data_IF_641551429984
#
_entry.id   IF_641551429984
#
_cell.length_a   1.000
_cell.length_b   1.000
_cell.length_c   1.000
_cell.angle_alpha   90.00
_cell.angle_beta   90.00
_cell.angle_gamma   90.00
#
_symmetry.space_group_name_H-M   'P 1'
#
loop_
_entity.id
_entity.type
_entity.pdbx_description
1 polymer ?
#
# COMPACT_ATOMS: atom_id res chain seq x y z
N UNK A 1 -40.22 5.40 7.02
CA UNK A 1 -39.45 4.36 6.82
C UNK A 1 -39.05 4.03 5.28
N UNK A 2 -39.97 4.15 4.54
CA UNK A 2 -39.93 3.58 2.95
C UNK A 2 -38.78 4.02 2.42
N UNK A 3 -39.02 5.29 2.19
CA UNK A 3 -37.86 5.84 1.52
C UNK A 3 -36.43 5.63 2.03
N UNK A 4 -36.17 5.36 3.31
CA UNK A 4 -35.03 5.46 3.81
C UNK A 4 -34.90 3.91 3.66
N UNK A 5 -35.33 3.08 4.00
CA UNK A 5 -34.91 1.00 3.16
C UNK A 5 -34.49 1.48 1.36
N UNK A 6 -35.22 1.91 0.86
CA UNK A 6 -35.46 1.69 -0.64
C UNK A 6 -33.55 2.46 -0.73
N UNK A 7 -33.70 3.85 -0.27
CA UNK A 7 -32.24 4.05 -0.12
C UNK A 7 -30.97 3.34 -0.09
N UNK A 8 -31.33 2.91 1.05
CA UNK A 8 -30.18 1.80 1.55
C UNK A 8 -29.92 0.61 0.77
N UNK A 9 -31.09 0.21 0.55
CA UNK A 9 -30.62 -1.02 -0.22
C UNK A 9 -29.83 -0.59 -1.98
N UNK A 10 -30.47 0.66 -2.30
CA UNK A 10 -29.89 0.78 -3.77
C UNK A 10 -28.71 1.47 -3.89
N UNK A 11 -28.09 1.81 -2.57
CA UNK A 11 -26.64 2.36 -1.79
C UNK A 11 -26.25 1.36 -1.54
N UNK A 12 -26.64 -0.13 -1.90
CA UNK A 12 -25.80 -1.44 -1.91
C UNK A 12 -25.41 -1.77 -0.05
N UNK A 13 -26.03 -1.22 0.82
CA UNK A 13 -25.91 -1.81 2.47
C UNK A 13 -26.80 -3.17 2.33
N UNK A 14 -26.16 -3.95 2.95
CA UNK A 14 -26.29 -5.20 3.85
C UNK A 14 -27.11 -5.04 4.70
N UNK A 15 -27.70 -6.52 4.84
CA UNK A 15 -29.16 -6.53 5.59
C UNK A 15 -28.90 -6.38 7.48
N UNK A 16 -27.07 -6.44 7.57
CA UNK A 16 -26.71 -6.34 8.82
C UNK A 16 -26.24 -4.84 9.20
N UNK A 17 -26.11 -4.28 8.12
CA UNK A 17 -25.78 -2.63 7.92
C UNK A 17 -26.97 -1.96 7.66
N UNK A 18 -28.09 -2.41 7.72
CA UNK A 18 -29.53 -1.66 7.39
C UNK A 18 -29.98 -1.90 8.92
N UNK A 19 -29.99 -3.34 9.34
CA UNK A 19 -29.83 -3.22 11.10
C UNK A 19 -29.12 -2.58 12.38
N UNK A 20 -28.16 -2.31 12.04
CA UNK A 20 -27.43 -1.39 12.58
C UNK A 20 -27.91 -0.03 12.44
N UNK A 21 -28.95 0.54 12.00
CA UNK A 21 -29.32 1.76 11.41
C UNK A 21 -30.74 2.01 12.08
N UNK A 22 -31.80 0.71 11.87
CA UNK A 22 -33.26 0.03 11.62
C UNK A 22 -33.28 -1.01 12.65
N UNK A 23 -32.87 -1.03 13.73
CA UNK A 23 -33.13 -2.16 15.10
C UNK A 23 -34.57 -2.91 14.07
N UNK A 24 -36.05 -2.68 13.89
CA UNK A 24 -36.96 -3.31 13.30
C UNK A 24 -36.61 -4.42 12.16
N UNK A 25 -35.47 -3.99 11.66
CA UNK A 25 -35.20 -4.57 10.04
C UNK A 25 -35.34 -6.39 10.24
N UNK A 26 -35.91 -6.34 9.87
CA UNK A 26 -36.11 -8.29 9.80
C UNK A 26 -34.49 -8.91 9.32
N UNK A 27 -34.23 -10.12 9.92
CA UNK A 27 -33.13 -10.99 9.17
C UNK A 27 -33.15 -11.76 7.80
N UNK A 28 -34.74 -11.97 7.36
CA UNK A 28 -34.89 -12.71 6.79
C UNK A 28 -36.52 -11.16 5.96
N UNK A 29 -36.05 -10.96 4.74
CA UNK A 29 -37.00 -10.01 4.04
C UNK A 29 -37.78 -10.92 3.30
N UNK A 30 -38.70 -10.66 3.51
CA UNK A 30 -39.99 -10.84 2.66
C UNK A 30 -40.67 -10.11 1.31
N UNK A 31 -41.52 -10.27 0.81
CA UNK A 31 -41.90 -9.40 -0.35
C UNK A 31 -43.19 -8.80 0.60
N UNK A 32 -44.13 -9.75 1.78
CA UNK A 32 -44.81 -8.92 2.25
C UNK A 32 -44.48 -8.02 3.34
N UNK A 33 -43.44 -8.39 3.86
CA UNK A 33 -42.61 -6.86 4.59
C UNK A 33 -42.46 -5.72 4.02
N UNK A 34 -42.01 -5.65 2.69
CA UNK A 34 -41.86 -4.68 1.94
C UNK A 34 -43.06 -3.88 1.66
N UNK A 35 -44.48 -4.87 1.05
CA UNK A 35 -45.45 -4.61 0.86
C UNK A 35 -46.10 -3.95 2.22
N UNK A 36 -45.88 -4.45 3.20
CA UNK A 36 -46.66 -3.65 4.71
C UNK A 36 -45.69 -2.24 4.69
N UNK A 37 -44.68 -1.96 4.25
CA UNK A 37 -44.18 -1.02 4.15
C UNK A 37 -44.82 0.60 2.77
N UNK A 38 -45.45 -0.24 2.24
CA UNK A 38 -45.95 0.80 1.28
C UNK A 38 -45.33 0.67 -0.10
N UNK A 39 -44.79 -0.87 -0.22
CA UNK A 39 -43.89 -0.68 -1.83
C UNK A 39 -44.90 -1.68 -2.54
N UNK A 40 -44.97 -1.10 -3.81
CA UNK A 40 -45.88 -1.99 -5.05
C UNK A 40 -44.99 -3.75 -4.89
N UNK A 41 -45.73 -4.45 -5.05
CA UNK A 41 -45.46 -6.24 -5.13
C UNK A 41 -43.65 -6.51 -6.03
N UNK A 42 -44.06 -5.52 -7.23
CA UNK A 42 -42.87 -5.60 -8.31
C UNK A 42 -41.86 -5.10 -7.81
N UNK A 43 -41.90 -3.85 -7.31
CA UNK A 43 -40.54 -3.18 -6.30
C UNK A 43 -40.23 -3.91 -5.08
N UNK A 44 -41.23 -4.38 -4.18
CA UNK A 44 -40.94 -5.41 -3.09
C UNK A 44 -39.96 -6.42 -3.61
N UNK A 45 -40.43 -6.90 -4.63
CA UNK A 45 -39.36 -8.00 -5.52
C UNK A 45 -38.08 -7.14 -5.79
N UNK A 46 -38.38 -6.67 -6.46
CA UNK A 46 -36.89 -5.89 -6.93
C UNK A 46 -35.57 -5.15 -5.98
N UNK A 47 -36.62 -4.61 -5.11
CA UNK A 47 -35.41 -4.74 -3.62
C UNK A 47 -34.92 -5.81 -2.64
N UNK A 48 -35.81 -6.75 -2.84
CA UNK A 48 -35.85 -7.91 -2.08
C UNK A 48 -34.32 -8.57 -3.07
N UNK A 49 -34.31 -8.75 -4.07
CA UNK A 49 -33.23 -9.56 -5.05
C UNK A 49 -31.78 -7.95 -5.08
N UNK A 50 -31.96 -7.27 -4.76
CA UNK A 50 -31.06 -6.34 -4.83
C UNK A 50 -30.14 -6.04 -3.22
N UNK A 51 -30.92 -6.26 -2.39
CA UNK A 51 -30.66 -6.69 -1.01
C UNK A 51 -29.36 -8.37 -1.07
N UNK A 52 -30.47 -9.12 -1.17
CA UNK A 52 -29.77 -10.56 -1.69
C UNK A 52 -28.51 -10.10 -2.58
N UNK A 53 -28.23 -9.64 -3.58
CA UNK A 53 -27.19 -9.08 -3.82
C UNK A 53 -26.04 -8.50 -3.09
N UNK A 54 -26.20 -7.60 -2.53
CA UNK A 54 -25.65 -6.54 -1.40
C UNK A 54 -24.87 -7.76 -0.47
N UNK A 55 -26.00 -8.63 0.28
CA UNK A 55 -25.21 -9.54 0.97
C UNK A 55 -24.44 -10.59 0.38
N UNK A 56 -24.68 -10.83 -0.57
CA UNK A 56 -23.60 -11.80 -1.30
C UNK A 56 -22.29 -10.96 -1.83
N UNK A 57 -22.14 -9.81 -2.08
CA UNK A 57 -20.80 -9.30 -2.09
C UNK A 57 -19.75 -9.49 -1.32
N UNK A 58 -20.91 -8.56 0.11
CA UNK A 58 -20.17 -8.48 1.03
C UNK A 58 -19.39 -9.99 1.92
N UNK A 59 -20.69 -10.88 2.06
CA UNK A 59 -19.87 -11.89 2.12
C UNK A 59 -18.57 -12.53 1.11
N UNK A 60 -18.77 -12.46 0.31
CA UNK A 60 -17.25 -12.51 -1.16
C UNK A 60 -16.47 -11.81 -0.78
N UNK A 61 -16.47 -10.54 -0.75
CA UNK A 61 -15.48 -9.64 0.11
C UNK A 61 -14.44 -10.18 1.29
N UNK A 62 -15.97 -10.31 2.23
CA UNK A 62 -15.73 -10.90 3.82
C UNK A 62 -14.33 -12.17 3.42
N UNK A 63 -15.08 -13.04 2.49
CA UNK A 63 -14.28 -14.37 2.15
C UNK A 63 -12.79 -14.32 1.46
N UNK A 64 -12.92 -12.74 0.40
CA UNK A 64 -11.57 -12.76 -0.41
C UNK A 64 -10.51 -11.99 0.63
N UNK A 65 -10.90 -11.22 1.64
CA UNK A 65 -10.15 -10.82 2.88
C UNK A 65 -9.41 -11.55 3.59
N UNK A 66 -10.27 -12.90 4.21
CA UNK A 66 -9.93 -13.84 4.58
C UNK A 66 -8.83 -14.86 3.68
N UNK A 67 -8.94 -15.16 2.57
CA UNK A 67 -7.80 -15.95 2.12
C UNK A 67 -6.70 -14.65 1.57
N UNK A 68 -6.98 -13.33 1.48
CA UNK A 68 -5.31 -12.74 1.23
C UNK A 68 -4.91 -12.92 2.59
N UNK A 69 -5.31 -13.01 4.09
CA UNK A 69 -4.87 -12.57 5.24
C UNK A 69 -3.67 -14.17 5.16
N UNK A 70 -4.89 -15.30 4.83
CA UNK A 70 -3.52 -16.48 4.81
C UNK A 70 -2.72 -16.80 3.92
N UNK A 71 -2.60 -16.15 2.70
CA UNK A 71 -1.80 -16.15 1.53
C UNK A 71 -0.47 -15.01 2.00
N UNK A 72 -0.75 -13.86 2.67
CA UNK A 72 0.07 -13.12 3.60
C UNK A 72 0.62 -13.48 4.88
N UNK A 73 0.60 -14.72 5.63
CA UNK A 73 1.26 -15.78 6.45
C UNK A 73 1.64 -16.45 5.60
N UNK A 74 1.89 -16.69 4.53
CA UNK A 74 2.28 -17.72 4.03
C UNK A 74 3.87 -16.66 3.11
N UNK A 75 3.66 -15.60 2.98
CA UNK A 75 4.61 -15.21 2.55
C UNK A 75 3.99 -14.94 0.58
N UNK A 76 5.17 -13.64 0.31
CA UNK A 76 5.46 -13.79 -1.38
C UNK A 76 4.90 -13.64 -1.73
N UNK A 77 3.61 -12.49 -1.50
CA UNK A 77 2.83 -11.95 -2.39
C UNK A 77 2.37 -10.39 -2.47
N UNK A 78 2.36 -9.90 -2.91
CA UNK A 78 1.79 -9.00 -3.05
C UNK A 78 0.28 -8.88 -3.57
N UNK A 79 -0.46 -7.54 -2.92
CA UNK A 79 -2.06 -7.32 -3.25
C UNK A 79 -2.35 -5.93 -3.41
N UNK A 80 -2.96 -5.35 -4.57
CA UNK A 80 -4.19 -4.49 -4.40
C UNK A 80 -5.16 -5.20 -3.25
N UNK A 81 -5.86 -3.74 -2.81
CA UNK A 81 -6.63 -3.89 -1.79
C UNK A 81 -7.71 -4.90 -1.79
N UNK A 82 -8.53 -5.07 -2.68
CA UNK A 82 -9.75 -6.21 -3.35
C UNK A 82 -9.60 -6.58 -3.98
N UNK A 83 -8.32 -7.56 -4.12
CA UNK A 83 -7.55 -8.86 -4.51
C UNK A 83 -8.68 -9.91 -4.15
N UNK A 84 -9.49 -10.49 -5.27
CA UNK A 84 -9.60 -11.92 -4.75
C UNK A 84 -8.96 -12.73 -5.06
N UNK A 85 -8.49 -14.01 -4.53
CA UNK A 85 -7.57 -15.24 -5.25
C UNK A 85 -8.54 -16.13 -4.84
N UNK A 86 -9.56 -16.07 -5.17
CA UNK A 86 -10.50 -16.89 -5.14
C UNK A 86 -11.61 -16.68 -6.42
N UNK A 87 -11.56 -15.79 -7.46
CA UNK A 87 -11.54 -15.58 -8.96
C UNK A 87 -10.32 -14.91 -9.68
N UNK A 88 -9.78 -15.48 -10.54
CA UNK A 88 -8.49 -15.23 -10.61
C UNK A 88 -8.50 -15.07 -12.39
N UNK A 89 -7.82 -14.61 -12.78
CA UNK A 89 -7.21 -14.39 -14.00
C UNK A 89 -5.76 -14.92 -14.29
N UNK A 90 -5.92 -15.63 -14.70
CA UNK A 90 -4.37 -16.39 -15.05
C UNK A 90 -3.41 -15.39 -16.05
N UNK A 91 -1.98 -15.51 -15.75
CA UNK A 91 -0.80 -15.34 -16.48
C UNK A 91 -0.10 -16.40 -16.39
N UNK A 92 0.37 -16.59 -18.20
CA UNK A 92 1.83 -17.36 -17.82
C UNK A 92 2.66 -16.98 -16.94
N UNK A 93 3.12 -16.00 -16.79
CA UNK A 93 4.48 -16.14 -15.70
C UNK A 93 3.94 -16.93 -14.34
N UNK A 94 2.28 -16.38 -13.49
CA UNK A 94 2.36 -17.23 -12.44
C UNK A 94 2.36 -18.59 -12.40
N UNK A 95 1.80 -19.49 -13.72
CA UNK A 95 1.95 -20.82 -13.81
C UNK A 95 2.98 -21.32 -13.21
N UNK A 96 4.06 -20.82 -13.68
CA UNK A 96 5.92 -21.07 -13.60
C UNK A 96 5.96 -21.28 -12.19
N UNK A 97 5.53 -20.44 -11.75
CA UNK A 97 5.88 -20.20 -9.98
C UNK A 97 5.25 -21.58 -9.04
N UNK A 98 5.82 -21.89 -8.00
CA UNK A 98 5.05 -22.70 -7.12
C UNK A 98 4.00 -22.02 -6.37
N UNK A 99 4.93 -20.54 -6.48
CA UNK A 99 3.41 -20.07 -5.31
C UNK A 99 2.35 -19.28 -6.27
N UNK A 100 2.37 -19.38 -6.93
CA UNK A 100 1.24 -18.80 -8.51
C UNK A 100 0.14 -20.16 -8.75
N UNK A 101 1.01 -21.21 -8.69
CA UNK A 101 0.57 -22.51 -8.68
C UNK A 101 -0.56 -22.94 -7.46
N UNK A 102 0.15 -22.38 -6.37
CA UNK A 102 -1.09 -22.80 -4.90
C UNK A 102 -1.96 -21.49 -5.05
N UNK A 103 -2.14 -20.45 -5.33
CA UNK A 103 -3.36 -19.70 -5.52
C UNK A 103 -4.24 -20.58 -6.52
N UNK A 104 -3.85 -20.52 -7.55
CA UNK A 104 -4.84 -21.23 -8.70
C UNK A 104 -5.36 -22.90 -8.06
N UNK A 105 -4.59 -23.49 -7.13
CA UNK A 105 -5.07 -24.40 -6.80
C UNK A 105 -6.02 -24.65 -5.74
N UNK A 106 -6.30 -23.19 -4.62
CA UNK A 106 -7.00 -22.83 -3.74
C UNK A 106 -7.92 -21.68 -4.15
N UNK A 107 -8.13 -21.58 -5.69
CA UNK A 107 -8.98 -20.84 -6.07
C UNK A 107 -10.62 -21.37 -6.62
N UNK A 108 -11.65 -20.61 -6.70
CA UNK A 108 -13.02 -21.19 -7.17
C UNK A 108 -13.00 -21.25 -8.74
N UNK A 109 -12.71 -20.28 -9.01
CA UNK A 109 -13.25 -19.97 -10.33
C UNK A 109 -11.61 -18.69 -11.03
N UNK A 110 -11.27 -19.61 -12.10
CA UNK A 110 -10.26 -19.29 -12.97
C UNK A 110 -10.70 -18.45 -14.41
N UNK A 111 -10.15 -17.77 -14.85
CA UNK A 111 -9.87 -17.09 -16.21
C UNK A 111 -8.93 -17.48 -16.86
N UNK A 112 -9.09 -18.10 -18.07
CA UNK A 112 -7.66 -17.84 -18.92
C UNK A 112 -8.00 -17.78 -20.40
N UNK A 113 -7.18 -16.62 -20.61
CA UNK A 113 -7.42 -15.74 -21.97
C UNK A 113 -6.65 -17.34 -23.39
N UNK A 114 -7.54 -17.34 -24.13
CA UNK A 114 -6.81 -17.92 -25.31
C UNK A 114 -5.53 -17.73 -25.92
N UNK A 115 -5.19 -16.54 -25.82
CA UNK A 115 -3.77 -15.69 -26.03
C UNK A 115 -2.39 -16.53 -25.38
N UNK A 116 -3.36 -16.81 -23.52
CA UNK A 116 -2.44 -16.74 -22.67
C UNK A 116 -2.90 -18.57 -22.84
N UNK A 117 -3.20 -19.34 -23.03
CA UNK A 117 -3.07 -20.56 -23.66
C UNK A 117 -1.58 -20.79 -24.92
N UNK A 118 -2.44 -20.23 -26.00
CA UNK A 118 -1.21 -19.79 -26.65
C UNK A 118 0.16 -19.83 -26.48
N UNK A 119 0.26 -18.70 -25.52
CA UNK A 119 1.61 -18.55 -25.13
C UNK A 119 2.20 -19.67 -24.17
N UNK A 120 1.31 -20.07 -23.65
CA UNK A 120 2.13 -21.56 -22.46
C UNK A 120 2.13 -22.60 -23.61
N UNK A 121 1.78 -22.43 -24.85
CA UNK A 121 1.84 -23.57 -25.84
C UNK A 121 3.30 -23.25 -26.49
N UNK A 122 3.80 -21.90 -26.95
CA UNK A 122 4.63 -21.42 -27.56
C UNK A 122 5.88 -21.61 -26.35
N UNK A 123 5.96 -21.25 -25.37
CA UNK A 123 7.07 -21.66 -24.01
C UNK A 123 7.29 -22.91 -24.08
N UNK A 124 6.06 -24.03 -24.08
CA UNK A 124 6.48 -25.46 -24.23
C UNK A 124 7.09 -25.88 -24.93
N UNK A 125 6.70 -25.81 -26.24
CA UNK A 125 7.53 -25.80 -27.93
C UNK A 125 8.80 -25.69 -27.82
N UNK A 126 8.95 -24.13 -27.50
CA UNK A 126 10.47 -23.66 -27.20
C UNK A 126 11.20 -24.61 -26.21
N UNK A 127 10.80 -24.73 -25.07
CA UNK A 127 11.49 -25.55 -23.97
C UNK A 127 11.62 -26.70 -24.50
N UNK A 128 10.79 -27.45 -25.52
CA UNK A 128 11.11 -29.16 -26.01
C UNK A 128 12.13 -28.89 -27.09
N UNK A 129 12.47 -27.91 -27.90
CA UNK A 129 12.92 -27.44 -29.15
C UNK A 129 14.55 -27.73 -28.62
N UNK A 130 14.83 -26.94 -26.60
CA UNK A 130 16.61 -27.09 -26.70
C UNK A 130 17.04 -28.03 -26.62
N UNK A 131 18.42 -28.18 -27.52
CA UNK A 131 19.00 -29.24 -27.55
C UNK A 131 19.81 -29.34 -26.25
N UNK A 132 20.05 -28.84 -25.23
CA UNK A 132 20.77 -29.02 -23.64
C UNK A 132 19.49 -28.88 -22.36
N UNK A 133 18.42 -29.16 -22.20
CA UNK A 133 17.46 -28.40 -20.92
C UNK A 133 18.59 -28.57 -19.85
N UNK A 134 18.08 -27.59 -19.04
CA UNK A 134 18.56 -27.67 -17.34
C UNK A 134 17.26 -28.26 -16.65
N UNK A 135 17.84 -28.34 -15.22
CA UNK A 135 16.38 -28.66 -14.33
C UNK A 135 15.43 -27.90 -14.52
N UNK A 136 15.45 -26.54 -14.47
CA UNK A 136 14.64 -25.85 -14.50
C UNK A 136 13.22 -26.09 -15.90
N UNK A 137 13.75 -26.23 -16.96
CA UNK A 137 13.37 -26.31 -18.54
C UNK A 137 12.98 -27.82 -18.11
N UNK A 138 12.83 -28.77 -17.26
CA UNK A 138 12.13 -30.19 -17.05
C UNK A 138 11.68 -29.95 -16.49
N UNK A 139 11.08 -29.36 -15.38
CA UNK A 139 10.51 -28.69 -14.15
C UNK A 139 9.40 -27.74 -14.94
N UNK A 140 9.48 -27.41 -15.97
CA UNK A 140 8.55 -26.36 -16.64
C UNK A 140 7.72 -27.11 -17.46
N UNK A 141 8.50 -27.77 -18.27
CA UNK A 141 7.54 -28.67 -19.27
C UNK A 141 7.02 -29.86 -18.90
N UNK A 142 7.15 -30.35 -17.04
CA UNK A 142 6.27 -31.34 -16.44
C UNK A 142 4.97 -30.41 -16.00
N UNK A 143 5.14 -28.86 -15.46
CA UNK A 143 4.60 -27.65 -15.15
C UNK A 143 3.57 -27.86 -15.85
N UNK A 144 3.95 -27.68 -16.92
CA UNK A 144 3.13 -26.95 -18.44
C UNK A 144 2.03 -27.68 -18.77
N UNK A 145 2.70 -29.76 -18.94
CA UNK A 145 1.99 -30.53 -19.17
C UNK A 145 0.55 -30.98 -18.69
N UNK A 146 1.25 -30.69 -16.91
CA UNK A 146 0.37 -31.32 -15.79
C UNK A 146 -0.95 -29.99 -15.80
N UNK A 147 -0.85 -28.93 -16.03
CA UNK A 147 -1.63 -27.81 -16.02
C UNK A 147 -2.23 -27.83 -16.91
N UNK A 148 -1.94 -28.19 -18.49
CA UNK A 148 -2.59 -28.39 -19.81
C UNK A 148 -3.92 -29.36 -19.50
N UNK A 149 -3.59 -30.74 -18.94
CA UNK A 149 -4.44 -31.71 -18.88
C UNK A 149 -5.63 -30.90 -17.66
N UNK A 150 -5.01 -30.25 -16.71
CA UNK A 150 -6.19 -29.75 -15.55
C UNK A 150 -7.27 -28.67 -16.62
N UNK A 151 -6.31 -27.71 -16.77
CA UNK A 151 -6.94 -26.89 -17.47
C UNK A 151 -8.26 -27.21 -18.35
N UNK A 152 -7.92 -28.40 -19.09
CA UNK A 152 -8.81 -28.94 -19.93
C UNK A 152 -9.99 -29.43 -19.55
N UNK A 153 -9.55 -30.20 -18.43
CA UNK A 153 -10.14 -31.07 -17.49
C UNK A 153 -11.36 -30.81 -16.11
N UNK A 154 -10.75 -29.49 -15.48
CA UNK A 154 -11.72 -28.43 -14.60
C UNK A 154 -12.50 -28.08 -14.98
N UNK A 155 -14.28 -28.07 -14.68
CA UNK A 155 -14.94 -26.83 -15.06
C UNK A 155 -14.83 -25.71 -14.27
N UNK A 156 -13.52 -25.66 -13.19
CA UNK A 156 -13.26 -24.24 -12.61
C UNK A 156 -12.73 -22.81 -13.49
N UNK A 157 -11.66 -23.67 -14.77
CA UNK A 157 -11.09 -22.68 -15.55
C UNK A 157 -12.40 -22.34 -16.97
N UNK A 158 -12.59 -21.17 -16.65
CA UNK A 158 -13.25 -20.45 -17.87
C UNK A 158 -12.54 -19.87 -18.51
N UNK A 159 -12.63 -20.60 -20.08
CA UNK A 159 -11.66 -20.55 -21.09
C UNK A 159 -12.26 -18.87 -22.10
N UNK A 160 -11.97 -17.75 -22.41
CA UNK A 160 -12.25 -16.96 -23.00
C UNK A 160 -11.46 -16.44 -23.88
N UNK A 161 -12.42 -15.90 -25.25
CA UNK A 161 -11.48 -15.46 -26.28
C UNK A 161 -11.81 -13.87 -26.44
N UNK A 162 -10.68 -13.15 -26.69
CA UNK A 162 -11.08 -11.70 -27.09
C UNK A 162 -10.22 -11.45 -28.73
N UNK A 163 -11.60 -10.29 -29.09
CA UNK A 163 -10.66 -10.02 -30.36
C UNK A 163 -9.94 -8.63 -29.89
N UNK A 164 -8.85 -8.79 -29.65
CA UNK A 164 -7.59 -8.06 -29.63
C UNK A 164 -6.42 -7.92 -30.78
N UNK A 165 -6.72 -7.05 -32.16
CA UNK A 165 -4.92 -7.36 -32.96
C UNK A 165 -4.08 -7.01 -32.41
N UNK A 166 -3.74 -7.10 -30.94
CA UNK A 166 -2.70 -6.13 -30.55
C UNK A 166 -1.63 -8.20 -30.35
N UNK A 167 -0.52 -8.01 -30.14
CA UNK A 167 -0.04 -9.41 -30.43
C UNK A 167 0.85 -9.85 -28.85
N UNK A 168 1.03 -8.70 -28.01
CA UNK A 168 1.37 -9.19 -27.14
C UNK A 168 0.29 -9.42 -25.70
N UNK A 169 0.26 -10.84 -25.15
CA UNK A 169 -0.35 -11.32 -24.35
C UNK A 169 -0.79 -10.23 -23.21
N UNK A 170 0.25 -9.77 -22.62
CA UNK A 170 -0.28 -8.90 -21.17
C UNK A 170 -1.17 -7.75 -21.60
N UNK A 171 -0.58 -7.23 -23.23
CA UNK A 171 -1.91 -6.49 -23.55
C UNK A 171 -3.05 -6.49 -23.76
N UNK A 172 -3.58 -7.89 -24.08
CA UNK A 172 -4.57 -8.62 -24.23
C UNK A 172 -5.57 -8.79 -22.50
N UNK A 173 -4.41 -9.22 -21.97
CA UNK A 173 -4.86 -9.53 -20.38
C UNK A 173 -5.50 -8.55 -19.80
N UNK A 174 -4.74 -7.00 -20.03
CA UNK A 174 -5.62 -5.93 -19.36
C UNK A 174 -6.35 -5.61 -20.12
N UNK A 175 -6.58 -5.63 -21.13
CA UNK A 175 -7.41 -4.90 -22.61
C UNK A 175 -8.86 -6.03 -21.88
N UNK A 176 -8.72 -7.09 -21.64
CA UNK A 176 -9.61 -8.42 -21.41
C UNK A 176 -10.41 -7.86 -19.62
N UNK A 177 -9.62 -7.58 -18.93
CA UNK A 177 -9.93 -7.02 -17.45
C UNK A 177 -10.89 -5.75 -17.62
N UNK A 178 -10.07 -4.51 -18.57
CA UNK A 178 -11.10 -3.18 -18.59
C UNK A 178 -12.48 -3.85 -19.49
N UNK A 179 -12.77 -4.45 -20.73
CA UNK A 179 -13.94 -5.18 -21.07
C UNK A 179 -14.66 -5.31 -20.18
N UNK A 180 -14.44 -6.01 -19.10
CA UNK A 180 -15.43 -6.61 -17.95
C UNK A 180 -16.06 -5.71 -17.14
N UNK A 181 -17.36 -5.96 -17.04
CA UNK A 181 -18.17 -4.63 -16.15
C UNK A 181 -16.89 -4.92 -14.31
N UNK A 182 -17.31 -4.12 -13.95
CA UNK A 182 -16.33 -3.67 -12.79
C UNK A 182 -16.31 -4.42 -11.34
N UNK A 183 -17.47 -4.97 -11.37
CA UNK A 183 -18.46 -5.96 -10.28
C UNK A 183 -18.25 -7.28 -10.65
N UNK A 184 -17.66 -7.88 -11.61
CA UNK A 184 -17.23 -8.71 -12.39
C UNK A 184 -15.86 -9.35 -12.96
N UNK A 185 -14.95 -8.15 -13.09
CA UNK A 185 -13.81 -8.24 -13.32
C UNK A 185 -12.96 -8.82 -11.80
N UNK A 186 -12.24 -10.19 -12.91
CA UNK A 186 -11.42 -11.01 -11.96
C UNK A 186 -10.05 -10.13 -11.51
N UNK A 187 -9.34 -10.89 -10.79
CA UNK A 187 -8.37 -10.69 -10.34
C UNK A 187 -6.95 -11.29 -11.21
N UNK A 188 -6.20 -10.39 -11.28
CA UNK A 188 -4.66 -10.82 -12.48
C UNK A 188 -3.77 -11.42 -11.00
N UNK A 189 -3.64 -12.61 -11.50
CA UNK A 189 -2.39 -13.63 -10.83
C UNK A 189 -1.24 -13.50 -11.73
N UNK A 190 -0.39 -12.84 -11.31
CA UNK A 190 1.06 -12.54 -12.34
C UNK A 190 2.37 -13.10 -11.49
N UNK A 191 3.01 -13.55 -11.63
CA UNK A 191 4.90 -12.95 -11.21
C UNK A 191 5.88 -12.29 -12.15
N UNK A 192 5.14 -11.42 -13.47
CA UNK A 192 5.52 -10.52 -13.71
C UNK A 192 5.75 -9.30 -13.26
N UNK A 193 6.38 -8.60 -12.63
CA UNK A 193 6.14 -7.50 -11.82
C UNK A 193 5.79 -6.02 -13.11
N UNK A 194 6.36 -6.18 -14.34
CA UNK A 194 5.98 -4.57 -15.15
C UNK A 194 4.39 -5.27 -15.50
N UNK A 195 3.84 -6.21 -16.12
CA UNK A 195 2.51 -6.55 -15.81
C UNK A 195 1.66 -6.31 -14.41
N UNK A 196 2.15 -6.67 -13.59
CA UNK A 196 1.24 -6.52 -12.00
C UNK A 196 1.60 -4.71 -11.93
N UNK A 197 2.46 -4.19 -12.21
CA UNK A 197 2.68 -2.27 -12.44
C UNK A 197 1.85 -1.61 -13.49
N UNK A 198 1.70 -2.55 -14.55
CA UNK A 198 0.53 -1.95 -15.58
C UNK A 198 -0.30 -2.10 -14.80
N UNK A 199 -1.17 -3.14 -14.34
CA UNK A 199 -2.45 -3.71 -13.80
C UNK A 199 -2.50 -2.67 -12.32
N UNK A 200 -2.07 -2.14 -11.57
CA UNK A 200 -1.69 -1.51 -10.36
C UNK A 200 -2.49 -0.08 -11.29
N UNK A 201 -1.81 0.54 -12.12
CA UNK A 201 -1.21 1.72 -12.84
C UNK A 201 -3.26 2.33 -13.28
N UNK A 202 -3.52 0.67 -14.08
CA UNK A 202 -5.34 1.10 -14.68
C UNK A 202 -6.02 0.58 -13.18
N UNK A 203 -5.68 0.52 -12.09
CA UNK A 203 -6.69 0.51 -10.79
C UNK A 203 -7.34 -0.90 -11.01
N UNK A 204 -7.02 -1.98 -11.66
CA UNK A 204 -7.39 -3.39 -11.42
C UNK A 204 -6.19 -3.79 -10.47
N UNK A 205 -7.50 -5.09 -9.76
CA UNK A 205 -7.06 -6.03 -8.87
C UNK A 205 -5.76 -7.15 -9.09
N UNK A 206 -4.82 -7.19 -8.72
CA UNK A 206 -3.51 -8.17 -8.65
C UNK A 206 -3.27 -8.66 -7.83
N UNK A 207 -2.54 -9.74 -7.86
CA UNK A 207 -1.87 -11.14 -7.15
C UNK A 207 -0.61 -10.88 -7.87
N UNK A 208 0.40 -10.25 -6.84
CA UNK A 208 1.91 -10.05 -7.64
C UNK A 208 2.35 -11.17 -6.69
N UNK A 209 3.01 -12.45 -7.49
CA UNK A 209 3.93 -13.37 -6.81
C UNK A 209 5.53 -13.12 -6.61
N UNK A 210 5.65 -13.21 -5.81
CA UNK A 210 7.39 -12.66 -5.48
C UNK A 210 8.12 -14.05 -6.36
N UNK A 211 9.59 -14.00 -6.80
CA UNK A 211 10.47 -14.93 -6.76
C UNK A 211 11.28 -14.23 -5.41
N UNK A 212 11.03 -15.64 -4.78
CA UNK A 212 11.85 -15.20 -3.39
C UNK A 212 13.87 -15.82 -3.66
N UNK A 213 14.52 -14.65 -3.05
CA UNK A 213 15.69 -15.61 -3.04
C UNK A 213 16.01 -17.01 -2.80
N UNK A 214 16.55 -17.30 -3.87
CA UNK A 214 16.62 -19.03 -3.77
C UNK A 214 16.18 -19.50 -5.32
N UNK A 215 15.51 -18.86 -5.61
CA UNK A 215 15.37 -19.05 -7.50
C UNK A 215 16.46 -17.76 -8.23
N UNK A 216 17.74 -18.60 -8.42
CA UNK A 216 19.04 -18.14 -9.28
C UNK A 216 18.71 -17.52 -9.95
N UNK A 217 18.44 -15.70 -10.21
CA UNK A 217 18.47 -14.91 -11.42
C UNK A 217 19.23 -13.27 -10.68
N UNK A 218 20.20 -13.35 -10.81
CA UNK A 218 20.84 -11.59 -10.50
C UNK A 218 20.73 -10.79 -9.71
N UNK A 219 21.23 -10.45 -8.94
CA UNK A 219 21.32 -9.38 -7.47
C UNK A 219 20.19 -8.32 -7.99
N UNK A 220 18.99 -7.69 -7.49
CA UNK A 220 18.65 -6.37 -6.66
C UNK A 220 18.22 -6.26 -5.29
N UNK A 221 19.23 -6.39 -4.42
CA UNK A 221 18.87 -6.56 -3.02
C UNK A 221 18.58 -4.72 -2.75
N UNK A 222 17.08 -4.66 -2.42
CA UNK A 222 16.92 -3.60 -1.21
C UNK A 222 15.85 -4.52 0.11
N UNK A 223 16.60 -4.76 1.06
CA UNK A 223 16.11 -4.86 1.98
C UNK A 223 14.93 -4.45 2.57
N UNK A 224 13.96 -5.25 3.19
CA UNK A 224 13.10 -4.28 3.61
C UNK A 224 12.38 -4.89 5.07
N UNK A 225 13.24 -4.22 6.01
CA UNK A 225 13.32 -4.67 7.45
C UNK A 225 11.51 -4.84 7.81
N UNK A 226 11.15 -6.09 8.34
CA UNK A 226 10.15 -6.75 9.30
C UNK A 226 9.48 -5.58 9.97
N UNK A 227 8.53 -4.59 10.18
CA UNK A 227 7.98 -3.47 11.07
C UNK A 227 6.77 -4.25 11.39
N UNK A 228 6.52 -4.82 12.67
CA UNK A 228 5.92 -5.28 13.26
C UNK A 228 4.46 -3.98 12.98
N UNK A 229 3.13 -4.31 12.28
CA UNK A 229 2.63 -3.91 12.81
C UNK A 229 1.55 -4.47 13.32
N UNK A 230 1.45 -3.64 14.89
CA UNK A 230 0.68 -3.71 15.82
C UNK A 230 -0.50 -2.96 15.26
N UNK A 231 -1.38 -4.26 15.05
CA UNK A 231 -3.20 -4.20 14.84
C UNK A 231 -3.48 -3.59 16.45
N UNK A 232 -4.28 -2.37 16.46
CA UNK A 232 -5.28 -2.31 17.30
C UNK A 232 -6.27 -2.60 17.02
N UNK A 233 -6.22 -3.70 18.18
CA UNK A 233 -8.10 -4.26 17.69
C UNK A 233 -8.71 -3.69 19.25
N UNK A 234 -9.69 -3.19 18.95
CA UNK A 234 -10.63 -2.95 20.06
C UNK A 234 -11.58 -3.79 20.05
N UNK A 235 -11.22 -5.12 20.72
CA UNK A 235 -12.18 -5.96 22.07
C UNK A 235 -12.67 -5.47 22.92
N UNK A 236 -13.83 -4.97 22.53
CA UNK A 236 -14.83 -4.92 24.22
C UNK A 236 -14.74 -6.43 24.64
N UNK A 237 -14.68 -6.03 25.88
CA UNK A 237 -14.82 -7.20 27.06
C UNK A 237 -14.83 -6.59 28.10
N UNK A 238 -16.00 -6.64 29.43
CA UNK A 238 -16.55 -6.48 30.30
C UNK A 238 -15.41 -7.55 31.31
N UNK A 239 -15.12 -6.74 32.66
CA UNK A 239 -15.59 -7.05 34.19
C UNK A 239 -14.90 -8.58 34.43
N UNK A 240 -13.38 -7.94 34.98
CA UNK A 240 -13.56 -8.70 36.57
C UNK A 240 -12.73 -7.93 37.27
N UNK A 241 -12.45 -6.94 38.09
CA UNK A 241 -11.61 -6.47 38.95
C UNK A 241 -11.36 -7.02 40.52
N UNK A 242 -9.81 -7.63 40.04
CA UNK A 242 -9.35 -8.31 41.39
C UNK A 242 -8.51 -7.14 42.06
N UNK A 243 -7.87 -6.23 42.98
CA UNK A 243 -7.16 -5.53 43.11
C UNK A 243 -5.59 -6.69 44.00
N UNK A 244 -4.81 -6.21 43.62
CA UNK A 244 -3.62 -5.97 44.78
C UNK A 244 -2.62 -5.17 44.32
N UNK A 245 -2.14 -4.11 45.13
CA UNK A 245 -1.23 -2.92 45.11
C UNK A 245 -0.12 -3.72 45.73
N UNK A 246 1.47 -3.56 45.38
CA UNK A 246 2.63 -3.91 46.18
C UNK A 246 3.22 -2.48 45.83
N UNK A 247 3.96 -1.39 46.34
CA UNK A 247 4.79 -0.85 46.22
C UNK A 247 6.17 -1.27 46.44
N UNK A 248 7.30 -0.57 45.97
CA UNK A 248 8.58 -0.50 47.15
C UNK A 248 9.63 -1.04 46.66
N UNK A 249 10.59 -0.99 46.39
CA UNK A 249 11.97 -0.18 46.75
C UNK A 249 13.39 0.27 45.26
N UNK A 250 13.35 1.66 45.17
CA UNK A 250 15.13 1.91 45.23
C UNK A 250 16.18 1.07 46.64
N UNK A 251 17.16 0.64 45.34
CA UNK A 251 18.49 1.15 45.78
C UNK A 251 19.78 1.11 45.71
N UNK A 252 20.52 2.33 46.24
CA UNK A 252 21.65 3.52 45.67
C UNK A 252 23.09 2.81 45.63
N UNK A 253 24.14 3.01 44.79
CA UNK A 253 25.20 3.47 45.18
C UNK A 253 26.21 2.13 45.15
N UNK A 254 27.56 2.10 44.05
CA UNK A 254 28.60 2.61 44.49
C UNK A 254 29.76 2.97 43.14
N UNK A 255 30.62 3.80 43.97
CA UNK A 255 31.38 4.44 42.52
C UNK A 255 32.64 4.07 43.58
N UNK A 256 33.82 3.58 42.69
CA UNK A 256 34.85 3.96 43.13
C UNK A 256 35.58 4.48 41.78
N UNK A 257 36.34 5.32 42.65
CA UNK A 257 37.65 6.41 41.90
C UNK A 257 39.09 5.52 42.17
N UNK A 258 39.95 6.17 41.43
CA UNK A 258 41.15 6.13 42.24
C UNK A 258 42.13 7.25 41.09
N UNK A 259 42.85 7.88 42.36
CA UNK A 259 43.43 9.51 42.69
C UNK A 259 44.63 9.34 41.17
N UNK A 260 45.01 10.41 40.42
CA UNK A 260 45.68 12.06 40.59
C UNK A 260 46.84 11.85 39.97
N UNK A 261 47.79 12.58 39.21
CA UNK A 261 49.02 12.92 39.26
C UNK A 261 48.49 14.67 38.30
N UNK A 262 48.57 15.74 38.90
CA UNK A 262 48.80 17.45 38.61
C UNK A 262 49.72 17.40 37.99
N UNK A 263 49.81 18.12 36.92
CA UNK A 263 50.72 19.56 36.56
C UNK A 263 50.40 20.13 35.66
N UNK A 264 49.79 21.46 35.63
CA UNK A 264 49.39 22.75 35.76
C UNK A 264 49.23 23.46 34.50
N UNK A 265 48.49 24.49 34.32
CA UNK A 265 48.02 25.70 34.10
C UNK A 265 47.09 25.62 32.73
N UNK A 266 45.64 26.27 33.43
CA UNK A 266 45.44 27.24 33.74
C UNK A 266 43.69 27.50 33.52
N UNK A 267 43.22 28.17 35.22
CA UNK A 267 41.76 28.84 35.20
C UNK A 267 41.79 29.43 37.06
N UNK A 268 41.01 30.62 37.15
CA UNK A 268 40.49 31.30 37.04
C UNK A 268 39.99 32.24 38.61
N UNK A 269 39.87 33.09 38.89
CA UNK A 269 39.22 34.24 39.51
C UNK A 269 38.46 35.43 38.58
N UNK A 270 37.10 35.56 39.00
CA UNK A 270 36.24 35.42 39.77
C UNK A 270 35.11 35.65 39.60
N UNK A 271 33.78 35.08 40.38
CA UNK A 271 32.54 35.50 40.32
C UNK A 271 32.51 36.54 40.78
N UNK A 272 31.35 37.41 39.75
CA UNK A 272 30.24 38.29 40.19
C UNK A 272 28.89 37.71 39.57
N UNK A 273 27.76 37.67 39.97
CA UNK A 273 26.29 37.34 39.95
C UNK A 273 25.69 37.82 39.42
N UNK A 274 24.47 37.23 38.89
CA UNK A 274 22.94 37.61 38.61
C UNK A 274 22.64 37.98 37.27
N UNK A 275 21.59 36.83 37.36
CA UNK A 275 20.74 36.60 36.16
C UNK A 275 21.55 36.36 34.37
N UNK A 276 21.04 35.41 34.45
CA UNK A 276 20.98 34.95 32.69
C UNK A 276 19.84 33.96 32.29
N UNK A 277 19.06 34.17 31.79
CA UNK A 277 18.29 33.23 31.09
C UNK A 277 19.14 32.96 30.18
N UNK A 278 19.76 31.55 30.15
CA UNK A 278 20.44 30.58 28.93
C UNK A 278 19.52 29.91 28.48
N UNK A 279 18.70 30.00 28.08
CA UNK A 279 18.11 29.14 26.62
C UNK A 279 19.37 28.50 26.23
N UNK A 280 19.45 27.30 26.45
CA UNK A 280 20.37 26.29 25.78
C UNK A 280 19.91 26.49 24.26
N UNK A 281 20.67 26.99 23.54
CA UNK A 281 20.48 27.72 21.94
C UNK A 281 21.32 26.37 21.40
N UNK A 282 20.26 25.09 20.81
CA UNK A 282 20.94 24.12 20.25
C UNK A 282 21.08 24.73 18.91
N UNK A 283 21.87 24.55 17.95
CA UNK A 283 22.34 24.73 16.74
C UNK A 283 22.04 23.33 15.79
N UNK A 284 20.94 23.27 15.33
CA UNK A 284 21.18 22.00 14.35
C UNK A 284 21.33 22.22 12.93
N UNK A 285 21.74 20.96 12.55
CA UNK A 285 22.84 20.74 10.65
C UNK A 285 22.26 19.54 10.50
N UNK A 286 21.68 19.80 9.29
CA UNK A 286 21.45 18.31 9.00
C UNK A 286 21.25 18.62 7.19
N UNK A 287 21.63 17.39 6.53
CA UNK A 287 21.95 17.67 5.30
C UNK A 287 21.38 16.05 4.41
N UNK A 288 19.84 17.00 3.76
CA UNK A 288 19.35 16.17 3.10
C UNK A 288 19.09 15.86 1.28
N UNK A 289 19.49 14.94 0.85
CA UNK A 289 19.92 14.49 -0.66
C UNK A 289 20.50 15.91 -1.27
N UNK A 290 21.55 16.24 -0.49
CA UNK A 290 22.29 17.18 -0.99
C UNK A 290 22.15 18.70 -0.77
N UNK A 291 20.77 19.26 -0.30
CA UNK A 291 20.47 20.14 0.58
C UNK A 291 20.75 20.58 1.61
N UNK A 292 20.89 21.14 2.40
CA UNK A 292 21.71 21.78 3.90
C UNK A 292 20.41 22.55 4.52
N UNK A 293 20.23 22.20 5.59
CA UNK A 293 19.56 22.89 6.63
C UNK A 293 20.09 23.45 7.65
N UNK A 294 20.06 24.21 8.03
CA UNK A 294 20.73 25.03 9.29
C UNK A 294 19.91 25.76 10.18
N UNK A 295 19.37 25.58 11.57
CA UNK A 295 18.83 25.93 12.29
C UNK A 295 19.39 26.91 13.20
N UNK A 296 19.65 28.38 13.50
CA UNK A 296 20.20 28.88 14.10
C UNK A 296 19.33 30.34 14.79
N UNK A 297 19.60 30.61 15.81
CA UNK A 297 18.75 31.70 16.06
C UNK A 297 17.55 31.96 15.64
N UNK A 298 16.42 31.37 16.53
CA UNK A 298 15.63 30.85 15.93
C UNK A 298 14.66 31.00 14.22
N UNK A 299 15.94 30.81 13.59
CA UNK A 299 15.77 30.59 11.96
C UNK A 299 16.26 29.61 11.43
N UNK A 300 15.91 29.53 10.53
CA UNK A 300 16.05 28.29 9.51
C UNK A 300 16.64 29.00 7.67
N UNK A 301 18.13 28.30 8.16
CA UNK A 301 18.78 28.22 6.22
C UNK A 301 19.09 27.51 5.67
N UNK A 302 18.10 27.73 4.38
CA UNK A 302 18.16 26.31 3.45
C UNK A 302 19.45 26.81 2.52
N UNK A 303 20.58 26.16 2.13
CA UNK A 303 21.61 26.42 1.41
C UNK A 303 22.40 24.87 0.75
N UNK A 304 22.28 25.16 -0.77
CA UNK A 304 22.95 23.70 -1.19
C UNK A 304 21.64 24.21 -2.59
N UNK A 305 22.55 22.95 -3.31
CA UNK A 305 21.82 23.23 -4.71
C UNK A 305 21.70 21.66 -5.16
N UNK A 306 20.59 21.09 -5.83
CA UNK A 306 20.62 19.87 -6.27
C UNK A 306 19.40 19.97 -7.38
N UNK A 307 20.10 19.81 -8.64
CA UNK A 307 18.58 20.12 -9.90
C UNK A 307 18.04 19.31 -10.21
N UNK A 308 17.71 18.15 -8.96
CA UNK A 308 16.29 17.42 -8.79
C UNK A 308 15.28 17.76 -7.80
N UNK A 309 15.73 18.62 -6.73
CA UNK A 309 15.71 18.95 -5.84
C UNK A 309 14.64 19.96 -5.61
N UNK A 310 13.57 20.38 -5.30
CA UNK A 310 13.02 21.81 -4.98
C UNK A 310 12.38 21.69 -3.77
N UNK A 311 12.81 22.67 -2.45
CA UNK A 311 12.23 22.96 -1.50
C UNK A 311 11.35 24.08 -1.17
N UNK A 312 10.13 24.13 -0.43
CA UNK A 312 9.11 24.79 0.00
C UNK A 312 9.47 25.14 1.22
N UNK A 313 9.01 26.12 2.02
CA UNK A 313 8.56 26.44 3.21
C UNK A 313 6.85 26.87 3.23
N UNK A 314 5.97 26.14 3.79
CA UNK A 314 4.60 26.25 3.98
C UNK A 314 4.27 26.98 5.17
N UNK A 315 3.42 28.03 5.32
CA UNK A 315 2.44 28.39 6.41
C UNK A 315 1.20 28.49 5.93
N UNK A 316 0.10 27.65 6.89
CA UNK A 316 -0.89 27.67 6.38
C UNK A 316 -1.54 26.70 5.20
N UNK A 317 -1.94 27.39 3.97
CA UNK A 317 -2.27 26.91 2.29
C UNK A 317 -1.28 27.36 1.86
N UNK A 318 -0.22 28.37 2.00
CA UNK A 318 0.22 28.98 1.28
C UNK A 318 1.79 28.42 1.22
N UNK A 319 2.50 28.49 0.06
CA UNK A 319 3.63 28.10 -0.26
C UNK A 319 4.85 28.77 -0.86
N UNK A 320 5.86 28.27 -0.73
CA UNK A 320 6.89 29.55 -1.29
C UNK A 320 7.67 28.65 -1.15
N UNK A 321 8.61 28.57 -2.63
CA UNK A 321 10.05 28.31 -3.20
C UNK A 321 11.20 28.40 -2.46
N UNK A 322 11.67 28.06 -2.03
CA UNK A 322 13.33 28.65 -1.22
C UNK A 322 14.05 28.62 -2.43
N UNK A 323 15.13 30.01 -2.27
CA UNK A 323 15.71 30.32 -3.03
C UNK A 323 17.04 29.85 -2.50
N UNK A 324 18.27 30.13 -3.51
CA UNK A 324 19.44 29.64 -3.10
C UNK A 324 20.16 30.64 -1.50
N UNK A 325 20.15 29.93 -0.33
CA UNK A 325 20.65 30.68 0.76
C UNK A 325 19.13 31.58 1.24
N UNK A 326 18.49 30.67 1.09
CA UNK A 326 17.19 31.60 1.53
C UNK A 326 17.46 31.15 3.47
N UNK A 327 17.09 32.50 4.10
CA UNK A 327 16.69 32.34 5.84
C UNK A 327 15.58 32.99 6.11
N UNK A 328 14.78 32.22 6.98
CA UNK A 328 13.56 32.25 7.10
C UNK A 328 12.94 31.96 8.87
N UNK A 329 12.56 33.28 9.62
CA UNK A 329 11.96 32.29 10.99
C UNK A 329 11.00 31.38 10.88
N UNK A 330 11.37 30.33 12.24
CA UNK A 330 10.62 29.71 12.00
C UNK A 330 9.92 29.69 12.77
N UNK A 331 9.06 31.22 13.42
CA UNK A 331 7.84 30.85 13.76
C UNK A 331 6.86 31.65 12.20
N UNK A 332 7.75 31.68 11.10
CA UNK A 332 6.44 31.56 10.02
C UNK A 332 6.47 30.57 9.16
N UNK A 333 6.52 29.40 9.44
CA UNK A 333 6.85 28.31 8.73
C UNK A 333 5.87 26.80 9.68
N UNK A 334 4.99 26.44 9.28
CA UNK A 334 4.55 24.90 9.91
C UNK A 334 5.16 23.98 9.62
N UNK A 335 5.41 23.90 8.45
CA UNK A 335 6.19 22.77 7.58
C UNK A 335 7.51 22.93 6.74
N UNK A 336 8.13 22.15 6.40
CA UNK A 336 9.04 22.18 5.01
C UNK A 336 8.82 21.39 4.42
N UNK A 337 8.47 21.26 2.50
CA UNK A 337 8.50 20.63 2.22
C UNK A 337 9.62 20.35 0.76
N UNK A 338 9.98 18.98 0.75
CA UNK A 338 11.52 19.17 0.03
C UNK A 338 10.41 17.60 -1.18
N UNK A 339 10.33 18.61 -2.41
CA UNK A 339 10.01 17.67 -3.70
C UNK A 339 11.41 16.98 -4.64
N UNK A 340 11.60 15.74 -4.65
CA UNK A 340 13.10 15.64 -4.99
C UNK A 340 12.27 14.51 -6.68
N UNK A 341 13.08 14.70 -7.50
CA UNK A 341 12.55 13.82 -8.94
C UNK A 341 13.58 12.61 -8.61
N UNK A 342 12.95 11.18 -8.90
CA UNK A 342 13.87 9.89 -9.12
C UNK A 342 14.57 9.87 -10.35
N UNK A 343 15.44 9.01 -10.40
CA UNK A 343 16.41 8.96 -11.38
C UNK A 343 15.76 7.35 -12.44
N UNK A 344 15.59 7.84 -13.53
CA UNK A 344 14.69 6.65 -14.48
C UNK A 344 13.37 6.49 -14.57
N UNK A 345 12.61 7.34 -13.48
CA UNK A 345 11.14 6.93 -13.25
C UNK A 345 10.45 8.70 -13.15
N UNK A 346 9.05 8.32 -14.01
CA UNK A 346 7.98 9.70 -13.49
C UNK A 346 7.45 9.88 -11.94
N UNK A 347 8.33 9.58 -11.70
CA UNK A 347 8.27 9.32 -9.41
C UNK A 347 9.03 10.79 -9.18
N UNK A 348 8.46 11.30 -8.55
CA UNK A 348 8.75 12.56 -7.43
C UNK A 348 8.42 12.06 -6.17
N UNK A 349 9.32 11.84 -4.98
CA UNK A 349 9.07 12.30 -3.99
C UNK A 349 9.16 12.90 -3.10
N UNK A 350 7.99 13.24 -2.15
CA UNK A 350 7.75 14.47 -1.01
C UNK A 350 8.48 14.31 0.38
N UNK A 351 9.11 14.69 0.75
CA UNK A 351 9.32 14.75 2.03
C UNK A 351 9.17 16.06 2.62
N UNK A 352 8.60 15.64 3.98
CA UNK A 352 8.26 16.53 5.04
C UNK A 352 9.11 16.93 6.08
N UNK A 353 9.62 17.81 6.50
CA UNK A 353 10.78 18.02 7.25
C UNK A 353 9.78 19.09 8.40
N UNK A 354 10.06 18.81 9.60
CA UNK A 354 9.74 19.73 10.30
C UNK A 354 10.52 20.06 11.41
N UNK A 355 10.87 21.27 12.14
CA UNK A 355 11.61 22.29 12.94
C UNK A 355 10.75 21.54 14.35
N UNK A 356 11.20 20.95 15.43
CA UNK A 356 10.69 20.85 16.80
C UNK A 356 11.75 21.15 17.70
N UNK A 357 11.76 22.03 18.93
CA UNK A 357 12.89 22.11 19.82
C UNK A 357 13.88 22.55 19.17
N UNK A 358 14.10 23.77 17.76
CA UNK A 358 15.22 23.65 17.21
C UNK A 358 15.88 22.86 16.60
N UNK A 359 15.02 21.34 16.56
CA UNK A 359 15.76 20.40 15.76
C UNK A 359 15.29 20.07 15.12
N UNK A 360 15.76 19.84 13.81
CA UNK A 360 15.34 19.37 12.50
C UNK A 360 14.68 17.77 12.97
N UNK A 361 13.24 17.56 12.25
CA UNK A 361 13.16 16.16 12.25
C UNK A 361 12.21 15.97 10.77
N UNK A 362 12.72 14.86 10.46
CA UNK A 362 12.11 14.36 9.11
C UNK A 362 11.23 13.14 9.30
N UNK A 363 10.17 13.53 9.28
CA UNK A 363 8.71 12.65 9.46
C UNK A 363 8.02 11.80 8.67
N UNK A 364 8.54 12.42 7.12
CA UNK A 364 7.53 11.18 6.12
C UNK A 364 8.20 11.34 4.68
N UNK A 365 8.36 10.53 4.38
CA UNK A 365 9.03 9.65 2.98
C UNK A 365 7.73 9.84 2.26
N UNK A 366 7.09 10.31 1.11
CA UNK A 366 5.60 9.71 0.42
C UNK A 366 6.60 9.87 -1.31
N UNK A 367 6.52 8.79 -1.90
CA UNK A 367 6.60 8.49 -3.00
C UNK A 367 5.63 8.83 -4.10
N UNK A 368 5.41 9.87 -4.83
CA UNK A 368 4.28 9.63 -5.69
C UNK A 368 4.05 9.69 -6.78
N UNK A 369 3.81 9.12 -7.69
CA UNK A 369 3.11 8.79 -8.75
C UNK A 369 2.11 10.85 -9.54
N UNK A 370 2.87 10.48 -11.22
CA UNK A 370 1.50 11.69 -11.07
C UNK A 370 0.04 11.79 -11.14
N UNK A 371 -0.66 11.04 -11.31
CA UNK A 371 -2.44 10.94 -10.53
C UNK A 371 -2.08 10.58 -9.27
N UNK A 372 -1.14 10.19 -8.10
CA UNK A 372 -1.15 10.50 -6.80
C UNK A 372 -0.87 11.47 -6.38
N UNK A 373 -0.90 12.45 -7.27
CA UNK A 373 -0.14 14.03 -6.15
C UNK A 373 -1.89 14.43 -6.24
N UNK A 374 -2.82 14.52 -7.17
CA UNK A 374 -4.11 15.25 -6.97
C UNK A 374 -4.69 14.60 -5.85
N UNK A 375 -4.30 13.76 -5.07
CA UNK A 375 -4.91 12.92 -3.69
C UNK A 375 -3.80 13.61 -2.67
N UNK A 376 -2.99 13.87 -2.40
CA UNK A 376 -2.08 14.77 -1.49
C UNK A 376 -2.87 15.43 -1.12
N UNK A 377 -2.85 15.56 0.44
CA UNK A 377 -3.35 17.14 0.88
C UNK A 377 -2.10 17.90 1.20
N UNK A 378 -1.05 18.43 0.18
CA UNK A 378 -0.39 19.71 0.07
C UNK A 378 -0.66 20.74 -0.40
N UNK A 379 -0.23 21.64 -0.70
CA UNK A 379 -0.55 23.30 -1.55
C UNK A 379 -0.75 22.67 -3.37
N UNK A 380 -1.59 23.49 -3.38
CA UNK A 380 -1.30 23.72 -5.02
C UNK A 380 -0.55 24.16 -5.53
N UNK A 381 -0.01 24.94 -5.30
CA UNK A 381 1.38 25.17 -5.84
C UNK A 381 2.55 24.38 -5.87
N UNK A 382 2.61 23.33 -4.82
CA UNK A 382 3.30 22.02 -4.46
C UNK A 382 3.04 21.11 -5.53
N UNK A 383 2.03 20.85 -5.72
CA UNK A 383 1.07 19.99 -6.60
C UNK A 383 1.82 20.13 -8.16
N UNK A 384 1.44 21.54 -8.75
CA UNK A 384 1.76 22.08 -10.02
C UNK A 384 3.24 21.46 -10.15
N UNK A 385 4.25 22.06 -9.11
CA UNK A 385 6.06 22.15 -9.67
C UNK A 385 5.77 20.66 -9.61
N UNK A 386 5.65 19.84 -8.32
CA UNK A 386 6.08 18.23 -8.90
C UNK A 386 5.20 18.10 -10.10
N UNK A 387 4.39 17.80 -11.17
CA UNK A 387 4.05 17.89 -12.27
C UNK A 387 5.38 18.51 -13.53
N UNK A 388 5.91 19.61 -13.18
CA UNK A 388 6.45 20.29 -13.89
C UNK A 388 7.84 19.62 -13.85
N UNK A 389 8.37 19.10 -12.22
CA UNK A 389 9.29 17.99 -12.36
C UNK A 389 9.04 16.78 -12.99
N UNK A 390 8.26 16.18 -13.52
CA UNK A 390 7.92 15.12 -14.10
C UNK A 390 7.73 15.11 -15.82
N UNK A 391 7.93 16.49 -16.12
CA UNK A 391 8.17 16.67 -17.82
C UNK A 391 9.38 16.93 -18.13
#
# INVERSE_FOLDING_TARGET
MKEIIERFIRTGKTTAEIQSEIIEFPDDITTEYLEKLGFEEIDAIKLKWKLRQNDRIREAEIKAAKGRRILLKEGGYQFSPNADPYYILLDTSALLTKRGRDVIRKSKKDIILEATIQEIDNVFIETLRKNKKDLMDNANIKTISEYKRTIFNQSKFKKRHIECEDKYCDTKILYYINSVALERRPTLLTADYNLASRADAYGFEYIFVYKTKGEKSKKQSTEVQESDIKVQSTEVQESNIKVQSTEVQENDIKAQSTEVQESDNKSKSAEIEGRANKNQQTNSKEVIHGIKFEVKYNKITVNGFNKRAKTFFVKGTDSTLSRKKDERKIENIDLIIMLLRQRGNREVRIIKIKIVNNQIKTDEEIIKFVNEIYQSKVPEEIEEEARMMLV
#
